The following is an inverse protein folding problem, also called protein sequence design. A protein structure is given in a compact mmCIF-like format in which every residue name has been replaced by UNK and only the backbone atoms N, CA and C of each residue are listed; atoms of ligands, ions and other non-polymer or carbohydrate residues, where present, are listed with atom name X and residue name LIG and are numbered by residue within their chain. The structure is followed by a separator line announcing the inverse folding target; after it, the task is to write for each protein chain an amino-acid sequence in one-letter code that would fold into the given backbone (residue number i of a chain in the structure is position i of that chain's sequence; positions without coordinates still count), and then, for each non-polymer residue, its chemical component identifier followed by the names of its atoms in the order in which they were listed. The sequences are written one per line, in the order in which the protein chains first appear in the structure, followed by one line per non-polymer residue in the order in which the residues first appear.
data_IF_830161938674
#
_entry.id   IF_830161938674
#
_cell.length_a   1.000
_cell.length_b   1.000
_cell.length_c   1.000
_cell.angle_alpha   90.00
_cell.angle_beta   90.00
_cell.angle_gamma   90.00
#
_symmetry.space_group_name_H-M   'P 1'
#
loop_
_entity.id
_entity.type
_entity.pdbx_description
1 polymer ?
#
# COMPACT_ATOMS: atom_id res chain seq x y z
N UNK A 1 -12.92 -1.29 14.80
CA UNK A 1 -12.79 -0.47 13.12
C UNK A 1 -14.00 -1.24 12.76
N UNK A 2 -14.38 -0.85 11.48
CA UNK A 2 -15.26 -1.49 10.38
C UNK A 2 -15.04 -2.92 10.13
N UNK A 3 -15.67 -3.56 10.27
CA UNK A 3 -15.62 -5.02 9.88
C UNK A 3 -15.05 -5.31 8.34
N UNK A 4 -14.45 -5.63 7.87
CA UNK A 4 -14.25 -6.02 6.18
C UNK A 4 -15.40 -6.01 5.46
N UNK A 5 -16.34 -7.43 6.42
CA UNK A 5 -17.41 -7.13 5.49
C UNK A 5 -18.51 -7.96 6.84
N UNK A 6 -19.92 -8.16 6.49
CA UNK A 6 -20.47 -8.90 7.26
C UNK A 6 -20.34 -9.93 6.92
N UNK A 7 -20.22 -10.80 6.47
CA UNK A 7 -19.31 -12.16 6.41
C UNK A 7 -17.86 -12.41 6.92
N UNK A 8 -17.67 -11.33 7.10
CA UNK A 8 -15.88 -11.58 8.36
C UNK A 8 -16.34 -10.78 9.39
N UNK A 9 -17.15 -11.19 10.45
CA UNK A 9 -17.02 -10.82 11.90
C UNK A 9 -15.81 -10.57 12.28
N UNK A 10 -15.61 -9.42 12.94
CA UNK A 10 -14.58 -8.98 13.78
C UNK A 10 -12.82 -8.83 13.14
N UNK A 11 -12.94 -8.81 11.73
CA UNK A 11 -12.12 -8.46 11.02
C UNK A 11 -11.99 -7.44 10.21
N UNK A 12 -10.59 -6.71 10.61
CA UNK A 12 -10.36 -5.65 9.50
C UNK A 12 -9.03 -6.32 8.38
N UNK A 13 -9.33 -5.97 7.49
CA UNK A 13 -8.28 -6.05 6.32
C UNK A 13 -7.76 -5.04 5.72
N UNK A 14 -6.52 -4.94 5.41
CA UNK A 14 -5.74 -3.68 4.83
C UNK A 14 -6.11 -3.20 3.32
N UNK A 15 -6.72 -3.77 2.80
CA UNK A 15 -7.94 -3.56 1.50
C UNK A 15 -8.94 -2.66 1.76
N UNK A 16 -9.46 -3.25 2.99
CA UNK A 16 -10.31 -2.31 3.75
C UNK A 16 -10.51 -0.67 3.59
N UNK A 17 -9.02 -0.17 4.16
CA UNK A 17 -8.99 1.03 4.44
C UNK A 17 -8.69 1.74 3.04
N UNK A 18 -8.31 1.08 1.84
CA UNK A 18 -8.23 2.14 0.79
C UNK A 18 -9.63 2.33 0.38
N UNK A 19 -10.74 1.09 0.19
CA UNK A 19 -11.97 0.86 -0.52
C UNK A 19 -12.84 2.27 0.24
N UNK A 20 -12.72 2.22 1.46
CA UNK A 20 -13.24 3.51 2.50
C UNK A 20 -12.86 4.22 2.40
N UNK A 21 -11.32 4.30 2.85
CA UNK A 21 -10.79 5.42 3.74
C UNK A 21 -10.83 6.90 2.51
N UNK A 22 -10.31 7.12 1.19
CA UNK A 22 -10.55 8.32 0.76
C UNK A 22 -11.58 8.60 0.24
N UNK A 23 -12.59 7.69 0.08
CA UNK A 23 -13.82 8.57 0.05
C UNK A 23 -14.74 8.94 1.30
N UNK A 24 -14.46 8.37 2.44
CA UNK A 24 -14.82 8.77 3.80
C UNK A 24 -14.17 10.10 3.67
N UNK A 25 -12.96 9.93 3.77
CA UNK A 25 -11.87 11.70 3.69
C UNK A 25 -12.57 12.61 3.06
N UNK A 26 -12.83 12.22 1.35
CA UNK A 26 -13.41 13.32 0.57
C UNK A 26 -14.85 13.68 1.12
N UNK A 27 -15.97 12.67 1.63
CA UNK A 27 -16.88 13.10 2.04
C UNK A 27 -16.89 14.01 3.09
N UNK A 28 -16.01 13.64 4.45
CA UNK A 28 -15.78 14.07 5.68
C UNK A 28 -15.43 15.59 5.45
N UNK A 29 -14.45 15.84 4.36
CA UNK A 29 -14.40 17.40 3.94
C UNK A 29 -15.27 18.27 3.34
N UNK A 30 -16.26 17.71 2.84
CA UNK A 30 -17.19 18.13 2.24
C UNK A 30 -18.52 18.72 2.85
N UNK A 31 -18.86 17.45 4.01
CA UNK A 31 -19.48 17.37 4.74
C UNK A 31 -19.83 17.20 5.93
N UNK A 32 -18.76 16.50 6.59
CA UNK A 32 -18.40 15.73 7.61
C UNK A 32 -18.41 16.76 8.80
N UNK A 33 -18.10 15.85 9.86
CA UNK A 33 -18.18 16.83 11.30
C UNK A 33 -16.76 16.31 11.54
N UNK A 34 -16.18 16.50 13.28
CA UNK A 34 -14.82 16.43 13.66
C UNK A 34 -14.81 15.17 14.31
N UNK A 35 -16.43 14.84 14.33
CA UNK A 35 -16.71 13.08 14.80
C UNK A 35 -16.41 12.07 13.43
N UNK A 36 -17.06 12.26 12.41
CA UNK A 36 -16.30 11.76 11.09
C UNK A 36 -15.01 11.32 10.82
N UNK A 37 -14.40 12.98 10.79
CA UNK A 37 -12.99 12.74 11.14
C UNK A 37 -12.34 11.79 12.22
N UNK A 38 -12.72 12.38 12.99
CA UNK A 38 -11.86 11.30 14.02
C UNK A 38 -12.40 9.46 13.97
N UNK A 39 -13.51 9.34 13.54
CA UNK A 39 -13.62 7.67 13.47
C UNK A 39 -12.78 7.16 11.82
N UNK A 40 -12.91 8.15 11.13
CA UNK A 40 -12.09 7.87 10.03
C UNK A 40 -10.76 7.42 10.42
N UNK A 41 -9.64 8.45 11.24
CA UNK A 41 -8.67 8.42 10.82
C UNK A 41 -7.91 7.14 12.21
N UNK A 42 -9.04 7.15 13.50
CA UNK A 42 -9.01 6.27 14.51
C UNK A 42 -8.92 4.86 13.53
N UNK A 43 -9.44 4.63 12.26
CA UNK A 43 -9.32 3.43 12.21
C UNK A 43 -8.01 3.28 11.07
N UNK A 44 -7.71 4.04 10.73
CA UNK A 44 -6.10 4.04 10.20
C UNK A 44 -5.16 3.28 11.09
N UNK A 45 -5.20 4.56 12.46
CA UNK A 45 -4.39 3.99 13.47
C UNK A 45 -4.34 2.92 14.36
N UNK A 46 -5.83 2.35 14.14
CA UNK A 46 -6.26 1.26 15.13
C UNK A 46 -5.37 -0.52 14.03
N UNK A 47 -5.85 -0.59 12.79
CA UNK A 47 -5.70 -1.42 11.86
C UNK A 47 -3.94 -1.42 12.06
N UNK A 48 -3.46 -0.35 11.81
CA UNK A 48 -1.62 -0.16 11.67
C UNK A 48 -1.01 -1.06 12.88
N UNK A 49 -2.39 -0.67 14.16
CA UNK A 49 -1.29 -0.89 15.42
C UNK A 49 -1.67 -2.12 15.99
N UNK A 50 -2.63 -3.23 15.03
CA UNK A 50 -2.51 -4.25 15.37
C UNK A 50 -1.80 -5.43 14.33
N UNK A 51 -1.96 -4.92 13.47
CA UNK A 51 -1.18 -5.56 11.98
C UNK A 51 0.16 -5.35 11.65
N UNK A 52 0.87 -4.21 12.35
CA UNK A 52 1.99 -3.92 12.33
C UNK A 52 3.20 -5.07 13.05
N UNK A 53 4.29 -6.37 12.36
CA UNK A 53 5.26 -6.80 12.69
C UNK A 53 6.26 -5.75 13.56
N UNK A 54 6.66 -5.83 14.64
CA UNK A 54 7.46 -4.86 15.10
C UNK A 54 8.99 -5.25 14.80
N UNK A 55 9.19 -6.30 14.23
CA UNK A 55 10.82 -6.37 13.75
C UNK A 55 11.01 -6.03 12.28
N UNK A 56 9.95 -5.92 11.76
CA UNK A 56 10.30 -5.64 9.88
C UNK A 56 9.30 -4.24 9.98
N UNK A 57 8.06 -3.23 10.58
CA UNK A 57 7.51 -2.53 10.49
C UNK A 57 6.57 -2.83 9.30
N UNK A 58 6.37 -3.90 8.75
CA UNK A 58 5.41 -3.86 7.80
C UNK A 58 4.11 -4.74 8.11
N UNK A 59 3.12 -4.77 7.53
CA UNK A 59 1.68 -4.74 8.01
C UNK A 59 1.19 -6.24 7.47
N UNK A 60 1.06 -7.18 8.43
CA UNK A 60 0.24 -8.02 7.91
C UNK A 60 -1.61 -8.08 7.59
N UNK A 61 -1.84 -8.98 6.15
CA UNK A 61 -2.99 -8.76 4.93
C UNK A 61 -4.33 -8.59 6.34
N UNK A 62 -4.84 -8.91 7.26
CA UNK A 62 -5.79 -8.80 8.20
C UNK A 62 -5.31 -9.18 9.88
N UNK A 63 -6.23 -8.77 10.67
CA UNK A 63 -6.28 -8.98 11.63
C UNK A 63 -7.70 -9.06 12.34
N UNK A 64 -8.24 -10.62 12.86
CA UNK A 64 -9.30 -10.96 13.55
C UNK A 64 -9.06 -10.82 15.22
N UNK A 65 -9.94 -9.87 15.15
CA UNK A 65 -10.45 -9.50 17.32
C UNK A 65 -10.82 -10.77 17.87
N UNK A 66 -11.63 -11.38 16.94
CA UNK A 66 -12.16 -12.33 18.24
C UNK A 66 -11.23 -13.90 18.08
N UNK A 67 -10.02 -13.32 17.23
CA UNK A 67 -9.06 -14.65 17.22
C UNK A 67 -9.51 -16.18 16.68
N UNK A 68 -10.71 -16.17 16.23
CA UNK A 68 -11.62 -17.17 15.62
C UNK A 68 -11.50 -18.12 14.30
N UNK A 69 -10.88 -17.10 13.41
CA UNK A 69 -10.37 -17.62 12.15
C UNK A 69 -8.86 -18.83 11.83
N UNK A 70 -9.18 -19.50 11.51
CA UNK A 70 -7.83 -20.85 11.59
C UNK A 70 -6.55 -20.13 11.13
N UNK A 71 -6.98 -19.25 10.46
CA UNK A 71 -5.93 -18.09 9.81
C UNK A 71 -4.92 -17.05 10.77
N UNK A 72 -6.07 -16.68 11.68
CA UNK A 72 -5.42 -15.96 12.93
C UNK A 72 -4.61 -16.59 13.75
N UNK A 73 -3.61 -15.75 14.08
CA UNK A 73 -2.44 -16.16 14.89
C UNK A 73 -3.42 -16.03 16.17
N UNK A 74 -3.09 -17.09 17.25
CA UNK A 74 -3.77 -17.64 18.74
C UNK A 74 -3.57 -15.91 19.90
N UNK A 75 -2.08 -15.39 19.43
CA UNK A 75 -1.93 -14.47 20.37
C UNK A 75 -1.83 -13.03 19.43
N UNK A 76 -1.93 -12.51 18.10
CA UNK A 76 -1.89 -11.44 17.57
C UNK A 76 -3.49 -10.96 16.89
N UNK A 77 -3.77 -12.45 16.62
CA UNK A 77 -5.35 -12.24 15.51
C UNK A 77 -4.95 -11.78 14.06
N UNK A 78 -3.32 -11.92 14.06
CA UNK A 78 -2.94 -11.64 12.82
C UNK A 78 -3.09 -12.69 11.76
N UNK A 79 -3.20 -12.76 10.29
CA UNK A 79 -2.88 -13.28 9.32
C UNK A 79 -1.53 -13.59 9.12
N UNK A 80 -1.10 -14.78 8.65
CA UNK A 80 0.14 -15.49 8.51
C UNK A 80 1.56 -15.07 7.93
N UNK A 81 0.59 -14.05 6.82
CA UNK A 81 1.96 -13.26 5.46
C UNK A 81 1.44 -12.57 5.91
N UNK A 82 2.50 -11.48 4.92
CA UNK A 82 2.56 -10.02 4.65
C UNK A 82 2.57 -10.20 2.99
N UNK A 83 1.43 -9.74 2.95
CA UNK A 83 0.87 -9.66 1.26
C UNK A 83 1.09 -8.54 1.06
N UNK A 84 2.01 -8.37 -0.28
CA UNK A 84 2.43 -7.12 -0.87
C UNK A 84 1.14 -6.15 -1.31
N UNK A 85 0.11 -6.30 -2.08
CA UNK A 85 -1.03 -5.88 -2.43
C UNK A 85 -2.07 -5.07 -1.02
N UNK A 86 -2.25 -6.16 -0.22
CA UNK A 86 -2.88 -5.26 0.95
C UNK A 86 -2.06 -4.47 1.75
N UNK A 87 -0.85 -4.59 1.56
CA UNK A 87 0.02 -3.96 2.46
C UNK A 87 -0.32 -2.19 1.89
N UNK A 88 -0.10 -2.41 0.28
CA UNK A 88 0.03 -1.48 -0.70
C UNK A 88 -1.25 -0.43 -0.81
N UNK A 89 -2.22 -0.99 -0.68
CA UNK A 89 -3.91 -0.03 -0.07
C UNK A 89 -3.32 0.27 1.25
N UNK A 90 -2.91 -0.27 2.21
CA UNK A 90 -2.68 0.59 3.30
C UNK A 90 -1.96 2.05 3.64
N UNK A 91 -0.86 1.63 2.25
CA UNK A 91 -0.39 2.51 1.76
C UNK A 91 -0.56 3.84 1.40
N UNK A 92 -1.37 3.38 -0.08
CA UNK A 92 -2.45 4.52 -0.45
C UNK A 92 -3.12 5.13 0.23
N UNK A 93 -3.94 4.60 1.04
CA UNK A 93 -5.10 4.93 2.01
C UNK A 93 -4.67 6.10 2.58
N UNK A 94 -3.41 5.69 3.08
CA UNK A 94 -2.19 6.58 4.43
C UNK A 94 -1.77 8.17 3.33
N UNK A 95 -1.96 7.66 2.29
CA UNK A 95 -1.12 9.06 1.77
C UNK A 95 -2.74 10.03 0.79
N UNK A 96 -3.14 8.85 0.79
CA UNK A 96 -4.86 9.85 -0.02
C UNK A 96 -5.52 10.63 0.86
N UNK A 97 -5.69 9.96 2.08
CA UNK A 97 -6.39 10.67 3.26
C UNK A 97 -5.71 12.03 3.92
N UNK A 98 -4.90 11.74 4.17
CA UNK A 98 -3.66 12.79 4.44
C UNK A 98 -3.97 14.38 3.51
N UNK A 99 -4.27 13.94 1.69
CA UNK A 99 -4.54 15.48 1.44
C UNK A 99 -5.71 15.45 2.13
N UNK A 100 -6.72 15.15 2.43
CA UNK A 100 -7.94 15.86 2.87
C UNK A 100 -8.22 16.11 4.22
N UNK A 101 -7.51 15.77 4.85
CA UNK A 101 -6.82 16.61 6.32
C UNK A 101 -6.90 17.72 6.62
N UNK A 102 -7.94 17.97 7.67
CA UNK A 102 -7.78 19.67 7.48
C UNK A 102 -6.34 19.99 8.17
N UNK A 103 -6.08 21.11 8.03
CA UNK A 103 -4.99 22.05 8.27
C UNK A 103 -5.60 22.79 9.25
N UNK A 104 -5.50 22.47 10.22
CA UNK A 104 -6.00 23.05 11.66
C UNK A 104 -5.51 22.45 13.03
N UNK A 105 -4.89 23.34 13.72
CA UNK A 105 -4.44 23.01 15.22
C UNK A 105 -5.21 21.79 15.99
N UNK A 106 -6.63 21.56 15.68
CA UNK A 106 -7.43 20.47 16.25
C UNK A 106 -7.25 19.13 15.40
N UNK A 107 -6.80 18.99 14.42
CA UNK A 107 -6.12 18.12 13.65
C UNK A 107 -4.51 17.66 13.94
N UNK A 108 -3.73 18.60 14.02
CA UNK A 108 -2.30 18.19 14.11
C UNK A 108 -1.66 17.26 15.12
N UNK A 109 -2.47 16.67 16.11
CA UNK A 109 -2.51 15.41 16.08
C UNK A 109 -2.39 14.14 15.51
N UNK A 110 -3.44 14.35 14.83
CA UNK A 110 -3.89 13.56 13.81
C UNK A 110 -2.74 13.49 12.25
N UNK A 111 -2.52 14.59 12.38
CA UNK A 111 -1.73 14.82 11.35
C UNK A 111 -0.02 14.25 11.93
N UNK A 112 0.59 14.67 13.00
CA UNK A 112 1.75 14.00 13.63
C UNK A 112 1.23 12.48 13.06
N UNK A 113 0.81 11.98 13.73
CA UNK A 113 0.31 10.35 14.07
C UNK A 113 0.96 9.70 12.87
N UNK A 114 -0.34 10.41 11.39
CA UNK A 114 -0.29 10.00 9.91
C UNK A 114 0.96 9.94 9.35
N UNK A 115 1.64 10.69 9.88
CA UNK A 115 2.96 11.48 9.04
C UNK A 115 3.65 10.59 9.58
N UNK A 116 4.04 10.15 11.04
CA UNK A 116 4.89 9.52 11.64
C UNK A 116 4.87 7.63 11.10
N UNK A 117 3.40 7.29 10.70
CA UNK A 117 2.92 5.99 10.24
C UNK A 117 3.60 6.29 8.71
N UNK A 118 3.44 7.04 7.64
CA UNK A 118 4.10 7.23 6.53
C UNK A 118 5.45 7.08 6.29
N UNK A 119 6.78 7.29 7.19
CA UNK A 119 7.51 7.54 7.50
C UNK A 119 8.13 5.89 8.04
N UNK A 120 7.24 5.38 8.59
CA UNK A 120 7.83 3.83 9.24
C UNK A 120 7.57 3.11 8.39
N UNK A 121 6.67 3.83 7.11
CA UNK A 121 6.12 2.49 6.22
C UNK A 121 6.93 2.67 5.29
N UNK A 122 7.39 3.71 4.54
CA UNK A 122 8.27 4.24 3.64
C UNK A 122 10.03 3.71 4.52
N UNK A 123 10.34 3.57 5.28
CA UNK A 123 11.24 2.74 5.59
C UNK A 123 11.27 1.43 5.37
N UNK A 124 10.24 0.73 6.07
CA UNK A 124 9.35 -0.90 5.79
C UNK A 124 9.51 -1.65 4.41
N UNK A 125 9.01 -1.01 3.56
CA UNK A 125 8.80 -0.87 1.89
C UNK A 125 10.16 -0.63 1.58
N UNK A 126 11.22 0.46 1.60
CA UNK A 126 11.98 0.05 1.00
C UNK A 126 12.86 -0.94 1.38
N UNK A 127 13.03 -0.99 2.77
CA UNK A 127 13.60 -2.09 3.23
C UNK A 127 13.39 -3.49 2.81
N UNK A 128 12.52 -3.82 1.85
CA UNK A 128 12.25 -5.22 1.08
C UNK A 128 11.99 -5.09 0.07
N UNK A 129 12.34 -3.76 -0.93
CA UNK A 129 12.61 -3.70 -2.17
C UNK A 129 13.92 -4.60 -2.76
N UNK A 130 13.31 -5.74 -3.62
CA UNK A 130 14.25 -6.31 -4.37
C UNK A 130 15.31 -5.62 -4.35
N UNK A 131 16.58 -6.16 -4.65
CA UNK A 131 17.71 -5.30 -4.87
C UNK A 131 18.15 -5.39 -6.22
N UNK A 132 17.71 -6.97 -7.60
CA UNK A 132 17.92 -7.07 -8.49
C UNK A 132 17.19 -6.76 -9.30
N UNK A 133 15.47 -6.79 -9.19
CA UNK A 133 14.79 -6.00 -9.94
C UNK A 133 14.45 -4.78 -9.11
N UNK A 134 14.63 -3.72 -8.56
CA UNK A 134 13.77 -3.20 -7.70
C UNK A 134 12.20 -3.16 -7.43
N UNK A 135 12.10 -4.35 -7.24
CA UNK A 135 10.54 -4.28 -7.52
C UNK A 135 10.18 -5.50 -6.21
N UNK A 136 9.14 -5.23 -5.82
CA UNK A 136 8.02 -5.95 -4.52
C UNK A 136 7.67 -7.41 -5.14
N UNK A 137 7.86 -8.26 -3.71
CA UNK A 137 7.52 -9.77 -4.04
C UNK A 137 5.85 -9.77 -3.83
N UNK A 138 5.44 -10.99 -4.10
CA UNK A 138 3.65 -11.04 -3.50
C UNK A 138 3.88 -11.26 -2.13
N UNK A 139 4.75 -11.80 -1.46
CA UNK A 139 5.00 -12.27 -0.47
C UNK A 139 6.74 -10.92 0.24
N UNK A 140 6.09 -9.89 1.19
CA UNK A 140 7.29 -9.18 0.89
C UNK A 140 8.38 -9.47 1.46
N UNK A 141 8.67 -10.51 3.00
CA UNK A 141 9.43 -10.56 3.51
C UNK A 141 10.30 -11.68 3.33
N UNK A 142 9.66 -12.43 1.86
CA UNK A 142 10.12 -13.92 1.64
C UNK A 142 10.27 -13.79 0.20
N UNK A 143 11.29 -13.24 -0.44
CA UNK A 143 11.28 -12.91 -1.67
C UNK A 143 12.77 -14.02 -1.85
N UNK A 144 13.50 -14.70 -1.50
CA UNK A 144 14.26 -15.45 -1.94
C UNK A 144 13.80 -16.62 -1.87
N UNK A 145 12.36 -17.09 -1.34
CA UNK A 145 12.00 -18.44 -1.08
C UNK A 145 11.45 -18.84 -2.59
N UNK A 146 11.78 -20.05 -3.31
CA UNK A 146 10.85 -20.66 -3.94
C UNK A 146 9.66 -20.65 -4.13
N UNK A 147 9.36 -20.13 -5.61
CA UNK A 147 7.78 -19.98 -6.21
C UNK A 147 7.24 -18.40 -6.07
N UNK A 148 7.72 -17.90 -4.92
CA UNK A 148 7.20 -16.74 -4.67
C UNK A 148 7.86 -15.68 -5.51
N UNK A 149 7.09 -14.50 -6.73
CA UNK A 149 7.64 -14.06 -7.20
C UNK A 149 7.44 -11.97 -6.83
N UNK A 150 7.61 -11.33 -8.17
CA UNK A 150 7.78 -9.74 -8.17
C UNK A 150 6.06 -9.86 -8.50
N UNK A 151 5.58 -8.60 -8.18
CA UNK A 151 3.93 -8.34 -8.01
C UNK A 151 3.90 -6.99 -8.77
N UNK A 152 3.16 -6.48 -10.17
CA UNK A 152 2.93 -5.59 -10.37
C UNK A 152 2.29 -4.70 -9.77
N UNK A 153 1.25 -5.12 -9.39
CA UNK A 153 0.12 -4.24 -8.39
C UNK A 153 0.60 -3.95 -7.04
N UNK A 154 1.23 -4.35 -6.38
CA UNK A 154 1.91 -4.17 -4.82
C UNK A 154 3.16 -3.07 -5.61
N UNK A 155 3.98 -3.63 -6.45
CA UNK A 155 5.38 -2.92 -6.93
C UNK A 155 4.93 -1.28 -6.84
N UNK A 156 3.52 -1.59 -8.36
CA UNK A 156 3.07 0.31 -8.82
C UNK A 156 2.56 1.14 -7.35
N UNK A 157 1.69 0.22 -6.19
CA UNK A 157 0.98 0.92 -4.91
C UNK A 157 2.22 1.59 -4.17
N UNK A 158 3.15 0.73 -4.22
CA UNK A 158 4.56 1.51 -3.61
C UNK A 158 5.37 2.03 -4.00
N UNK A 159 5.38 2.22 -5.08
CA UNK A 159 6.03 3.59 -6.24
C UNK A 159 4.88 4.74 -5.89
N UNK A 160 3.85 4.66 -6.24
CA UNK A 160 2.80 5.53 -6.17
C UNK A 160 2.84 6.15 -4.65
N UNK A 161 3.17 5.53 -3.32
CA UNK A 161 2.88 5.78 -2.41
C UNK A 161 4.22 6.67 -1.71
N UNK A 162 5.60 5.92 -2.32
CA UNK A 162 6.52 6.77 -2.18
C UNK A 162 6.88 7.92 -2.96
N UNK A 163 6.45 8.09 -4.11
CA UNK A 163 6.51 9.34 -4.63
C UNK A 163 5.74 10.73 -4.20
N UNK A 164 4.31 10.17 -4.03
CA UNK A 164 3.41 10.80 -3.29
C UNK A 164 4.40 11.40 -1.52
N UNK A 165 4.66 10.43 -1.50
CA UNK A 165 5.57 11.02 0.15
C UNK A 165 6.18 12.20 0.49
N UNK A 166 7.08 12.05 -1.07
CA UNK A 166 8.24 12.75 -1.24
C UNK A 166 7.24 14.29 -1.69
N UNK A 167 6.12 13.82 -2.84
CA UNK A 167 5.71 14.93 -3.51
C UNK A 167 4.59 16.11 -2.37
N UNK A 168 4.43 15.38 -1.28
CA UNK A 168 3.28 16.00 -0.14
C UNK A 168 4.55 16.39 0.82
N UNK A 169 5.57 16.25 1.26
CA UNK A 169 6.37 16.69 1.88
C UNK A 169 6.13 15.77 3.41
N UNK A 170 6.02 14.48 3.25
CA UNK A 170 5.38 13.97 4.35
C UNK A 170 6.74 12.71 4.99
N UNK A 171 7.45 13.16 4.44
CA UNK A 171 8.94 12.33 4.53
C UNK A 171 9.94 13.84 5.22
N UNK A 172 10.93 13.23 6.35
CA UNK A 172 11.63 14.27 6.66
C UNK A 172 12.80 14.43 5.26
N UNK A 173 13.46 15.39 5.67
CA UNK A 173 14.47 15.89 4.82
C UNK A 173 15.80 14.50 4.66
N UNK A 174 15.93 13.55 5.55
CA UNK A 174 16.94 12.50 5.44
C UNK A 174 15.82 11.45 4.78
N UNK A 175 14.76 11.04 4.85
CA UNK A 175 14.01 9.78 4.34
C UNK A 175 13.92 10.74 2.13
N UNK A 176 13.10 11.81 2.38
CA UNK A 176 12.40 12.09 1.09
C UNK A 176 13.42 11.53 0.06
N UNK A 177 15.02 11.95 0.07
CA UNK A 177 15.71 11.35 -0.82
C UNK A 177 15.82 9.85 -1.26
N UNK A 178 15.72 9.04 -0.14
CA UNK A 178 16.00 7.73 -0.30
C UNK A 178 14.70 6.85 -0.67
N UNK A 179 13.32 7.57 -0.11
CA UNK A 179 11.91 7.16 -0.91
C UNK A 179 11.84 7.58 -2.39
N UNK A 180 12.27 8.80 -2.87
CA UNK A 180 12.63 9.29 -4.45
C UNK A 180 13.42 7.72 -5.19
N UNK A 181 14.59 7.92 -4.48
CA UNK A 181 15.88 6.96 -5.01
C UNK A 181 14.88 5.56 -5.20
N UNK A 182 14.39 4.94 -4.22
CA UNK A 182 13.23 3.85 -4.34
C UNK A 182 12.70 3.64 -5.32
N UNK A 183 11.69 4.77 -5.04
CA UNK A 183 10.56 5.27 -6.08
C UNK A 183 10.55 4.79 -7.63
N UNK A 184 12.20 5.60 -8.08
CA UNK A 184 12.03 5.91 -9.22
C UNK A 184 12.69 4.34 -9.80
N UNK A 185 13.71 3.94 -9.03
CA UNK A 185 13.95 2.61 -9.52
C UNK A 185 12.98 2.04 -9.62
N UNK A 186 11.93 1.27 -8.77
CA UNK A 186 10.95 0.60 -8.83
C UNK A 186 9.84 1.29 -10.42
N UNK A 187 9.72 2.28 -10.29
CA UNK A 187 8.92 2.79 -11.27
C UNK A 187 9.48 2.62 -12.81
N UNK A 188 10.93 2.43 -13.24
CA UNK A 188 11.81 2.40 -14.18
C UNK A 188 11.92 0.68 -14.39
N UNK A 189 11.97 -0.07 -13.33
CA UNK A 189 11.81 -1.54 -13.61
C UNK A 189 10.06 -1.53 -13.64
N UNK A 190 9.06 -1.52 -13.86
CA UNK A 190 7.89 -1.59 -13.93
C UNK A 190 7.32 -1.59 -15.27
N UNK A 191 7.91 0.03 -15.74
CA UNK A 191 7.81 0.32 -17.12
C UNK A 191 9.10 -0.80 -18.31
N UNK A 192 10.08 -1.22 -17.55
CA UNK A 192 10.57 -1.85 -18.07
C UNK A 192 10.69 -3.60 -18.49
N UNK A 193 9.80 -4.11 -17.18
CA UNK A 193 10.25 -5.32 -17.13
C UNK A 193 8.91 -5.67 -16.94
N UNK A 194 8.03 -5.16 -16.48
CA UNK A 194 6.13 -5.31 -16.03
C UNK A 194 5.07 -5.16 -17.55
N UNK A 195 5.91 -3.90 -18.33
CA UNK A 195 4.85 -3.50 -19.06
C UNK A 195 5.35 -4.34 -20.56
N UNK A 196 4.86 -5.25 -21.37
CA UNK A 196 4.50 -5.77 -22.45
C UNK A 196 3.95 -4.83 -23.68
N UNK A 197 4.89 -5.58 -24.79
CA UNK A 197 3.78 -4.64 -25.87
C UNK A 197 3.03 -6.16 -26.97
N UNK A 198 1.88 -6.24 -27.17
CA UNK A 198 1.85 -6.88 -28.26
C UNK A 198 1.89 -6.84 -29.78
N UNK A 199 1.48 -7.79 -30.42
CA UNK A 199 1.84 -7.95 -31.81
C UNK A 199 0.94 -6.36 -32.78
N UNK A 200 0.04 -6.03 -31.93
CA UNK A 200 -1.07 -5.32 -32.58
C UNK A 200 -0.14 -3.73 -32.11
N UNK A 201 0.57 -3.92 -31.23
CA UNK A 201 1.28 -2.25 -30.37
C UNK A 201 0.95 -2.07 -29.45
N UNK A 202 -0.58 -2.44 -29.20
CA UNK A 202 -0.75 -2.22 -27.39
C UNK A 202 0.13 -2.68 -26.47
N UNK A 203 -0.20 -1.56 -24.97
CA UNK A 203 0.50 -2.12 -23.81
C UNK A 203 -0.18 -2.65 -23.13
N UNK A 204 0.77 -3.36 -21.71
CA UNK A 204 0.07 -4.72 -21.47
C UNK A 204 0.99 -4.60 -19.37
N UNK A 205 0.19 -4.57 -19.03
CA UNK A 205 0.40 -4.96 -17.42
C UNK A 205 0.80 -6.13 -16.90
N UNK A 206 1.78 -6.74 -17.12
CA UNK A 206 1.97 -8.11 -16.43
C UNK A 206 2.02 -8.27 -15.26
N UNK A 207 2.22 -9.94 -14.60
CA UNK A 207 2.46 -9.91 -13.26
C UNK A 207 1.61 -9.63 -12.50
N UNK A 208 0.32 -9.65 -12.27
CA UNK A 208 -0.68 -8.94 -11.34
C UNK A 208 -1.18 -10.57 -10.72
N UNK A 209 -1.48 -10.26 -9.93
CA UNK A 209 -1.97 -11.22 -8.71
C UNK A 209 -3.47 -10.98 -8.89
N UNK A 210 -4.45 -12.28 -9.05
CA UNK A 210 -6.08 -11.20 -9.62
C UNK A 210 -6.67 -11.15 -8.38
N UNK A 211 -6.48 -11.97 -7.62
CA UNK A 211 -7.11 -11.82 -6.18
C UNK A 211 -6.46 -12.94 -5.06
N UNK A 212 -6.39 -12.45 -3.84
CA UNK A 212 -6.27 -12.54 -3.04
C UNK A 212 -7.60 -12.64 -1.84
N UNK A 213 -7.29 -13.34 -0.25
CA UNK A 213 -8.26 -13.14 0.81
C UNK A 213 -8.16 -13.87 1.72
N UNK A 214 -8.76 -14.08 2.97
CA UNK A 214 -9.18 -14.96 3.99
C UNK A 214 -9.99 -15.85 4.09
N UNK A 215 -10.14 -17.03 4.68
CA UNK A 215 -11.22 -17.36 5.25
C UNK A 215 -12.15 -17.83 4.11
N UNK A 216 -13.55 -17.91 5.04
CA UNK A 216 -14.58 -17.87 3.34
C UNK A 216 -14.75 -20.07 2.75
N UNK A 217 -15.09 -20.36 1.76
CA UNK A 217 -15.97 -21.74 1.18
C UNK A 217 -15.14 -20.97 -0.57
N UNK A 218 -13.96 -22.50 -1.31
CA UNK A 218 -13.19 -23.09 -0.17
C UNK A 218 -12.61 -21.89 0.93
N UNK A 219 -11.89 -22.55 2.10
CA UNK A 219 -11.34 -21.63 3.05
C UNK A 219 -10.06 -21.79 2.59
N UNK A 220 -9.72 -20.36 2.53
CA UNK A 220 -8.79 -19.80 2.29
C UNK A 220 -7.47 -19.33 3.87
N UNK A 221 -6.81 -20.26 4.24
CA UNK A 221 -5.66 -20.35 5.10
C UNK A 221 -4.47 -19.47 5.26
N UNK A 222 -4.37 -18.66 4.43
CA UNK A 222 -3.65 -17.39 4.11
C UNK A 222 -2.04 -17.92 4.21
N UNK A 223 -2.14 -18.97 3.74
CA UNK A 223 -0.42 -19.59 3.99
C UNK A 223 0.52 -19.25 3.04
N UNK A 224 1.72 -19.15 3.03
CA UNK A 224 2.30 -18.95 2.01
C UNK A 224 1.90 -19.50 -0.27
N UNK A 225 1.57 -20.88 0.11
CA UNK A 225 1.47 -21.65 -1.17
C UNK A 225 -0.18 -21.09 -1.38
N UNK A 226 -0.65 -20.56 -0.32
CA UNK A 226 -2.66 -20.21 -0.66
C UNK A 226 -1.95 -19.19 -1.77
N UNK A 227 -1.39 -17.90 -1.02
CA UNK A 227 -0.92 -16.46 -1.74
C UNK A 227 -0.34 -16.40 -2.82
N UNK A 228 0.90 -17.84 -3.01
CA UNK A 228 1.70 -18.06 -4.10
C UNK A 228 0.98 -18.85 -5.07
N UNK A 229 -0.18 -19.46 -5.17
CA UNK A 229 -0.75 -20.02 -5.63
C UNK A 229 -1.78 -19.45 -6.25
N UNK A 230 -2.46 -18.06 -6.44
CA UNK A 230 -3.44 -17.16 -6.78
C UNK A 230 -3.12 -17.32 -8.22
N UNK A 231 -3.71 -16.95 -8.95
CA UNK A 231 -3.34 -16.36 -10.45
C UNK A 231 -3.30 -15.05 -10.49
N UNK A 232 -1.87 -15.41 -11.79
CA UNK A 232 -1.27 -14.42 -12.26
C UNK A 232 -1.76 -14.05 -13.20
N UNK A 233 -1.56 -12.54 -13.71
CA UNK A 233 -2.80 -12.50 -14.90
C UNK A 233 -2.37 -10.69 -15.44
N UNK A 234 -2.84 -10.22 -16.30
CA UNK A 234 -2.64 -9.37 -16.97
C UNK A 234 -4.04 -8.54 -17.18
N UNK A 235 -3.42 -7.12 -17.16
CA UNK A 235 -4.37 -5.95 -16.80
C UNK A 235 -5.59 -6.13 -16.48
N UNK A 236 -5.51 -7.02 -15.35
CA UNK A 236 -6.40 -6.22 -14.31
C UNK A 236 -6.34 -4.92 -13.73
N UNK A 237 -7.50 -4.68 -13.20
CA UNK A 237 -7.51 -3.57 -12.81
C UNK A 237 -6.98 -2.79 -11.69
N UNK A 238 -7.01 -4.36 -10.76
CA UNK A 238 -6.13 -3.97 -9.58
C UNK A 238 -4.95 -3.79 -9.37
N UNK A 239 -3.79 -3.77 -11.09
CA UNK A 239 -3.13 -3.13 -11.23
C UNK A 239 -2.66 -2.04 -11.94
N UNK A 240 -3.66 -2.40 -12.96
CA UNK A 240 -3.69 -1.20 -14.21
C UNK A 240 -4.43 0.61 -12.84
N UNK A 241 -4.61 0.33 -12.20
CA UNK A 241 -5.12 1.74 -11.61
C UNK A 241 -4.21 2.36 -10.83
N UNK A 242 -3.28 1.59 -9.58
CA UNK A 242 -2.08 2.08 -9.21
C UNK A 242 -1.10 2.08 -10.15
N UNK A 243 -1.12 1.43 -11.06
CA UNK A 243 0.14 1.67 -12.60
C UNK A 243 0.01 3.39 -13.16
N UNK A 244 -0.99 3.78 -13.13
CA UNK A 244 -1.59 4.85 -14.03
C UNK A 244 -1.38 5.83 -12.73
N UNK A 245 -2.21 5.96 -11.61
CA UNK A 245 -1.59 6.69 -10.49
C UNK A 245 -0.34 6.65 -10.04
N UNK A 246 0.72 5.80 -10.06
CA UNK A 246 1.99 5.79 -9.95
C UNK A 246 3.06 6.56 -11.23
N UNK A 247 2.64 6.47 -12.26
CA UNK A 247 3.00 7.06 -13.34
C UNK A 247 2.57 8.45 -13.65
N UNK A 248 1.34 9.11 -12.63
CA UNK A 248 1.12 10.77 -12.33
C UNK A 248 1.95 11.24 -11.63
N UNK A 249 2.48 10.47 -10.12
CA UNK A 249 2.78 10.91 -9.57
C UNK A 249 4.48 11.71 -9.81
N UNK A 250 5.04 10.41 -10.58
CA UNK A 250 6.23 9.91 -11.41
C UNK A 250 6.36 11.69 -12.44
N UNK A 251 5.41 12.13 -13.03
CA UNK A 251 5.61 13.14 -13.65
C UNK A 251 5.43 13.61 -12.72
N UNK A 252 4.86 14.60 -11.86
CA UNK A 252 4.76 15.27 -11.33
C UNK A 252 6.24 15.63 -10.72
N UNK A 253 7.37 14.49 -10.20
CA UNK A 253 8.90 15.00 -9.56
C UNK A 253 9.36 15.09 -10.99
N UNK A 254 9.54 14.81 -12.46
CA UNK A 254 10.31 15.37 -13.37
C UNK A 254 9.63 16.84 -13.63
N UNK A 255 8.64 17.37 -13.48
CA UNK A 255 8.68 18.72 -13.64
C UNK A 255 8.97 19.85 -12.53
N UNK A 256 8.76 19.02 -11.44
CA UNK A 256 9.60 19.83 -10.35
C UNK A 256 11.43 19.93 -10.49
N UNK A 257 11.70 18.97 -10.92
CA UNK A 257 13.65 19.09 -10.86
C UNK A 257 13.98 19.56 -11.80
N UNK A 258 12.87 19.61 -13.04
CA UNK A 258 13.13 20.78 -14.54
C UNK A 258 13.07 21.74 -14.00
N UNK A 259 12.19 22.57 -13.15
CA UNK A 259 12.23 23.77 -12.20
C UNK A 259 13.09 24.23 -11.56
N UNK A 260 13.67 22.97 -10.73
CA UNK A 260 14.57 23.58 -9.63
C UNK A 260 16.37 24.07 -10.45
N UNK A 261 16.25 22.95 -11.49
CA UNK A 261 16.99 23.24 -12.29
C UNK A 261 16.99 24.16 -13.23
N UNK A 262 16.51 24.85 -13.26
CA UNK A 262 16.62 26.61 -13.97
C UNK A 262 16.19 27.69 -13.22
N UNK A 263 17.37 27.33 -11.59
CA UNK A 263 17.69 28.58 -10.53
C UNK A 263 19.31 28.68 -10.56
N UNK A 264 20.11 27.69 -11.07
CA UNK A 264 21.60 27.82 -11.21
C UNK A 264 22.19 27.62 -12.37
N UNK A 265 21.76 28.60 -13.51
CA UNK A 265 22.59 29.23 -14.38
C UNK A 265 22.52 30.78 -14.52
#
# INVERSE_FOLDING_TARGET
GFWHKKIYPHQMWLDGLYMQGPFYARYAKEFGTREDWNDLLSQLVLVESHTRDPRTGLLYHAWDESHRQLWANQLSGCSPHIWGRAMGWYCMALVDVLDYLPTGVEFEYWRVRLVDIAVSLSRAVRGVQDKDSSLWFQILDQGGRERNYLESSASAMFVYFLFKSVNKDYLTSEESPLALEAATAGYHSLVQHMVSRDESGDLHLDSICSVAGLGGTPYRDGSFDYYVGEPVVRDDFKGIGPFILASLEAEGIGTELSSRTMLSI
#
